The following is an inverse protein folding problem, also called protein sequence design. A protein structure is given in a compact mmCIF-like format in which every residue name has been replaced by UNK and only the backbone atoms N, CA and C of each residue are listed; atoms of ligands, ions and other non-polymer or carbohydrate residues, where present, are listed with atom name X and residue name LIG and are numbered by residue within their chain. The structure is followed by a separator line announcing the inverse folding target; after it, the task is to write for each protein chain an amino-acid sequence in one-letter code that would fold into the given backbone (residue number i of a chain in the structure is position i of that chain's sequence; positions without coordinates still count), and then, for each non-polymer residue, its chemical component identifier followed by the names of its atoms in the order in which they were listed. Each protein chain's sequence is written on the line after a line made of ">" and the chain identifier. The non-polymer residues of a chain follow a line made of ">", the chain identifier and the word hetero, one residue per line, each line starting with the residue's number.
data_IF_992256589240
#
_entry.id   IF_992256589240
#
_cell.length_a   1.000
_cell.length_b   1.000
_cell.length_c   1.000
_cell.angle_alpha   90.00
_cell.angle_beta   90.00
_cell.angle_gamma   90.00
#
_symmetry.space_group_name_H-M   'P 1'
#
loop_
_entity.id
_entity.type
_entity.pdbx_description
1 polymer ?
#
# COMPACT_ATOMS: atom_id res chain seq x y z
N UNK A 1 -12.74 -10.94 7.46
CA UNK A 1 -11.59 -9.48 6.72
C UNK A 1 -10.19 -10.90 6.44
N UNK A 2 -10.77 -12.08 5.87
CA UNK A 2 -9.44 -12.73 5.99
C UNK A 2 -8.39 -12.33 5.13
N UNK A 3 -8.68 -11.98 3.44
CA UNK A 3 -7.77 -11.50 2.46
C UNK A 3 -6.96 -9.93 2.88
N UNK A 4 -7.76 -8.98 4.05
CA UNK A 4 -7.17 -7.41 4.05
C UNK A 4 -6.53 -8.41 5.11
N UNK A 5 -6.47 -9.22 5.89
CA UNK A 5 -5.93 -9.39 7.01
C UNK A 5 -4.46 -9.74 6.76
N UNK A 6 -4.75 -11.10 5.80
CA UNK A 6 -3.26 -11.33 4.99
C UNK A 6 -2.44 -9.90 4.22
N UNK A 7 -3.02 -9.19 3.80
CA UNK A 7 -2.36 -8.21 2.98
C UNK A 7 -1.72 -6.72 4.01
N UNK A 8 -2.38 -6.86 4.80
CA UNK A 8 -2.04 -6.10 5.80
C UNK A 8 -0.51 -6.26 6.69
N UNK A 9 -0.41 -7.74 7.01
CA UNK A 9 0.68 -8.70 8.09
C UNK A 9 1.64 -8.83 6.92
N UNK A 10 1.25 -9.04 5.72
CA UNK A 10 2.69 -8.98 4.41
C UNK A 10 2.95 -7.96 3.90
N UNK A 11 2.15 -6.88 4.15
CA UNK A 11 3.26 -5.42 4.19
C UNK A 11 3.74 -5.20 5.13
N UNK A 12 3.32 -5.49 6.10
CA UNK A 12 3.65 -5.26 7.79
C UNK A 12 5.16 -5.29 8.26
N UNK A 13 5.73 -6.79 7.18
CA UNK A 13 6.75 -7.58 7.62
C UNK A 13 7.89 -7.01 6.27
N UNK A 14 7.81 -6.25 5.41
CA UNK A 14 8.54 -5.48 4.14
C UNK A 14 9.50 -4.41 4.80
N UNK A 15 10.60 -4.33 5.15
CA UNK A 15 10.95 -3.60 5.40
C UNK A 15 11.02 -2.27 4.79
N UNK A 16 10.97 -0.62 5.37
CA UNK A 16 10.69 0.62 4.92
C UNK A 16 9.05 0.56 4.10
N UNK A 17 8.15 -0.22 4.21
CA UNK A 17 6.74 -0.37 4.24
C UNK A 17 6.16 0.17 5.28
N UNK A 18 5.66 1.60 5.51
CA UNK A 18 4.67 2.31 6.41
C UNK A 18 3.96 1.96 5.99
N UNK A 19 2.27 1.47 7.13
CA UNK A 19 0.99 1.19 7.08
C UNK A 19 0.39 2.20 7.83
N UNK A 20 -0.42 3.18 7.67
CA UNK A 20 -0.90 3.97 8.37
C UNK A 20 -2.72 3.26 8.56
N UNK A 21 -2.96 3.74 9.88
CA UNK A 21 -4.13 3.25 11.10
C UNK A 21 -4.16 1.55 10.79
N UNK A 22 -3.13 1.01 10.91
CA UNK A 22 -3.56 -1.22 10.28
C UNK A 22 -3.31 -1.27 11.71
N UNK A 23 -3.03 -0.70 13.04
CA UNK A 23 -2.50 -1.62 13.94
C UNK A 23 -3.65 -2.78 14.35
N UNK A 24 -4.81 -2.52 14.73
CA UNK A 24 -6.02 -2.76 14.70
C UNK A 24 -6.83 -2.97 13.39
N UNK A 25 -7.97 -3.72 13.14
CA UNK A 25 -9.02 -4.84 12.31
C UNK A 25 -10.31 -4.18 12.43
N UNK A 26 -10.23 -3.91 13.72
CA UNK A 26 -11.95 -4.36 14.46
C UNK A 26 -12.73 -2.75 13.66
N UNK A 27 -13.78 -3.14 13.61
CA UNK A 27 -13.96 -1.98 12.54
C UNK A 27 -13.72 -1.44 11.71
N UNK A 28 -12.41 -2.38 10.60
CA UNK A 28 -12.33 -1.53 10.01
C UNK A 28 -13.07 -1.87 8.43
N UNK A 29 -12.54 -1.11 7.33
CA UNK A 29 -12.89 -1.32 5.82
C UNK A 29 -12.14 -2.45 5.41
N UNK A 30 -12.10 -3.05 3.86
CA UNK A 30 -11.44 -3.65 3.13
C UNK A 30 -10.69 -2.80 2.52
N UNK A 31 -10.05 -1.82 2.83
CA UNK A 31 -9.40 -0.67 2.37
C UNK A 31 -7.92 -0.36 3.37
N UNK A 32 -6.60 -0.09 2.55
CA UNK A 32 -5.78 -0.07 3.51
C UNK A 32 -5.04 1.18 2.57
N UNK A 33 -4.13 2.04 3.49
CA UNK A 33 -3.03 2.58 3.10
C UNK A 33 -1.67 2.44 3.10
N UNK A 34 -0.59 2.63 2.08
CA UNK A 34 0.54 2.27 2.43
C UNK A 34 1.78 3.46 1.75
N UNK A 35 2.82 3.47 2.32
CA UNK A 35 3.63 3.71 2.13
C UNK A 35 5.34 3.34 1.40
N UNK A 36 6.00 3.34 1.19
CA UNK A 36 7.36 3.01 0.84
C UNK A 36 8.64 4.21 0.76
N UNK A 37 9.38 3.73 1.99
CA UNK A 37 10.31 4.87 2.62
C UNK A 37 10.86 5.25 1.20
N UNK A 38 10.96 7.04 0.94
CA UNK A 38 12.08 7.66 -0.10
C UNK A 38 11.54 6.97 -1.42
N UNK A 39 10.67 6.14 -1.39
CA UNK A 39 9.55 6.79 -3.07
C UNK A 39 8.19 7.21 -2.48
N UNK A 40 7.85 7.88 -3.88
CA UNK A 40 6.58 8.64 -4.03
C UNK A 40 5.33 7.80 -4.14
N UNK A 41 4.40 7.56 -3.82
CA UNK A 41 3.10 6.96 -4.33
C UNK A 41 2.58 6.58 -5.65
N UNK A 42 2.87 7.44 -5.97
CA UNK A 42 2.45 7.82 -7.80
C UNK A 42 3.84 7.02 -8.42
N UNK A 43 5.08 7.16 -8.11
CA UNK A 43 5.80 6.05 -8.62
C UNK A 43 5.66 4.54 -8.08
N UNK A 44 5.13 4.16 -6.72
CA UNK A 44 5.09 2.78 -6.34
C UNK A 44 3.61 2.42 -7.35
N UNK A 45 2.82 3.14 -7.35
CA UNK A 45 1.61 3.10 -8.00
C UNK A 45 1.97 2.66 -9.96
N UNK A 46 2.31 3.49 -10.45
CA UNK A 46 3.61 2.95 -11.33
C UNK A 46 3.93 1.72 -11.80
N UNK A 47 4.68 1.37 -10.82
CA UNK A 47 5.64 0.12 -11.04
C UNK A 47 4.78 -1.39 -10.79
N UNK A 48 3.68 -1.04 -9.67
CA UNK A 48 2.87 -1.91 -9.44
C UNK A 48 1.73 -2.01 -10.97
N UNK A 49 1.30 -0.93 -11.72
CA UNK A 49 0.52 -1.18 -13.18
C UNK A 49 1.13 -1.73 -14.05
N UNK A 50 2.42 -1.49 -14.19
CA UNK A 50 3.32 -1.37 -15.26
C UNK A 50 3.81 -2.81 -15.76
N UNK A 51 4.86 -3.16 -14.71
CA UNK A 51 6.00 -4.48 -14.37
C UNK A 51 4.64 -5.59 -13.57
N UNK A 52 4.02 -5.51 -12.80
CA UNK A 52 2.92 -6.14 -11.99
C UNK A 52 1.64 -6.09 -12.28
N UNK A 53 1.21 -5.65 -13.09
CA UNK A 53 0.09 -5.64 -13.73
C UNK A 53 -1.05 -5.63 -12.82
N UNK A 54 -0.78 -4.57 -11.62
CA UNK A 54 -1.66 -4.61 -9.89
C UNK A 54 -2.16 -3.34 -9.90
N UNK A 55 -3.54 -3.10 -10.41
CA UNK A 55 -4.29 -1.98 -9.96
C UNK A 55 -4.22 -1.26 -8.54
N UNK A 56 -3.84 -0.44 -8.72
CA UNK A 56 -4.00 1.01 -7.35
C UNK A 56 -4.29 1.88 -7.16
N UNK A 57 -4.69 2.74 -6.24
CA UNK A 57 -4.92 4.03 -6.57
C UNK A 57 -4.19 4.60 -5.34
N UNK A 58 -3.15 6.09 -6.08
CA UNK A 58 -2.46 7.11 -5.63
C UNK A 58 -3.01 8.28 -5.37
N UNK A 59 -2.19 9.51 -4.36
CA UNK A 59 -2.59 10.65 -3.97
C UNK A 59 -3.09 10.63 -2.74
N UNK A 60 -3.74 11.89 -2.59
CA UNK A 60 -4.99 12.18 -1.14
C UNK A 60 -6.21 11.32 -0.87
N UNK A 61 -6.93 10.62 -2.09
CA UNK A 61 -8.29 9.90 -1.90
C UNK A 61 -9.05 10.84 -1.59
N UNK A 62 -9.50 12.48 -2.45
CA UNK A 62 -9.88 13.07 -1.94
C UNK A 62 -10.78 13.10 -0.77
N UNK A 63 -9.61 13.28 0.57
CA UNK A 63 -9.23 13.12 1.64
C UNK A 63 -8.67 13.98 2.29
N UNK A 64 -8.02 15.41 1.64
CA UNK A 64 -6.88 16.09 2.36
C UNK A 64 -6.49 16.56 3.53
N UNK A 65 -7.48 16.62 4.14
CA UNK A 65 -7.09 17.16 5.55
C UNK A 65 -6.90 15.49 6.76
N UNK A 66 -7.60 14.59 6.21
CA UNK A 66 -7.05 13.47 6.98
C UNK A 66 -5.28 12.84 6.38
N UNK A 67 -5.43 13.66 5.14
CA UNK A 67 -4.06 13.22 5.08
C UNK A 67 -2.67 14.13 5.51
N UNK A 68 -3.34 15.63 5.61
CA UNK A 68 -2.44 16.48 6.82
C UNK A 68 -2.15 15.78 8.15
N UNK A 69 -3.35 14.63 8.54
CA UNK A 69 -3.21 14.17 9.92
C UNK A 69 -2.37 13.35 10.24
N UNK A 70 -1.91 12.79 9.02
CA UNK A 70 -1.35 11.24 8.74
C UNK A 70 0.50 11.62 8.13
N UNK A 71 0.47 13.76 7.79
CA UNK A 71 1.28 13.89 7.46
C UNK A 71 1.77 13.98 6.16
N UNK A 72 0.76 12.79 5.41
CA UNK A 72 1.14 12.03 4.32
C UNK A 72 1.01 13.62 2.70
N UNK A 73 0.44 14.39 3.40
CA UNK A 73 -0.26 15.46 2.40
C UNK A 73 1.23 15.85 1.49
N UNK A 74 2.47 16.10 2.93
CA UNK A 74 3.68 17.19 2.59
C UNK A 74 4.88 15.75 1.32
N UNK A 75 4.20 14.41 1.46
CA UNK A 75 4.87 13.49 0.56
C UNK A 75 4.05 13.29 -0.70
N UNK A 76 3.15 13.91 -0.58
CA UNK A 76 1.98 13.96 -2.40
C UNK A 76 1.02 12.89 -2.13
N UNK A 77 1.05 12.38 -0.64
CA UNK A 77 -0.42 11.11 -0.76
C UNK A 77 0.39 9.94 -0.44
N UNK A 78 -0.56 8.92 -0.41
CA UNK A 78 -0.20 7.30 -0.12
C UNK A 78 -0.63 6.80 -1.68
N UNK A 79 -0.43 4.99 -1.27
CA UNK A 79 -0.88 4.22 -1.67
C UNK A 79 -1.93 3.64 -1.19
N UNK A 80 -3.10 3.32 -2.14
CA UNK A 80 -3.86 2.65 -1.29
C UNK A 80 -4.52 0.85 -2.30
N UNK A 81 -4.70 0.41 -1.40
CA UNK A 81 -5.74 -1.13 -2.07
C UNK A 81 -6.68 -1.11 -1.26
N UNK A 82 -7.57 -1.87 -2.35
CA UNK A 82 -8.70 -2.17 -2.09
C UNK A 82 -9.07 -3.56 -1.65
N UNK A 83 -9.98 -4.08 -1.06
CA UNK A 83 -9.93 -5.85 -1.29
C UNK A 83 -11.15 -5.92 -1.42
N UNK A 84 -11.57 -6.26 -2.40
CA UNK A 84 -13.40 -6.74 -3.02
C UNK A 84 -13.74 -8.35 -3.08
N UNK A 85 -14.74 -8.34 -3.41
CA UNK A 85 -15.39 -9.88 -2.97
C UNK A 85 -14.79 -10.72 -4.20
N UNK A 86 -14.00 -10.03 -5.24
CA UNK A 86 -13.52 -11.07 -6.03
C UNK A 86 -12.24 -11.34 -6.06
N UNK A 87 -11.51 -10.86 -5.32
CA UNK A 87 -9.90 -10.83 -4.96
C UNK A 87 -9.98 -12.25 -4.25
N UNK A 88 -8.42 -13.19 -4.66
CA UNK A 88 -8.57 -14.36 -3.87
C UNK A 88 -7.04 -14.41 -3.23
N UNK A 89 -6.81 -15.28 -2.80
CA UNK A 89 -5.37 -15.21 -1.95
C UNK A 89 -4.06 -15.40 -2.58
N UNK A 90 -4.03 -15.55 -4.17
CA UNK A 90 -3.28 -15.42 -4.78
C UNK A 90 -3.17 -13.83 -5.20
N UNK A 91 -4.19 -13.49 -5.46
CA UNK A 91 -3.99 -11.91 -5.80
C UNK A 91 -3.05 -10.90 -4.64
N UNK A 92 -3.75 -11.38 -3.47
CA UNK A 92 -2.90 -10.73 -2.04
C UNK A 92 -1.59 -11.12 -1.89
N UNK A 93 -1.59 -12.31 -2.28
CA UNK A 93 0.44 -12.61 -2.04
C UNK A 93 1.32 -12.19 -3.14
N UNK A 94 0.47 -12.07 -4.36
CA UNK A 94 1.39 -11.38 -5.44
C UNK A 94 1.26 -10.23 -5.61
N UNK A 95 0.52 -9.14 -4.90
CA UNK A 95 0.18 -7.44 -4.43
C UNK A 95 1.21 -7.85 -2.58
N UNK A 96 1.58 -8.37 -2.31
CA UNK A 96 2.41 -8.42 -1.33
C UNK A 96 4.10 -8.76 -1.67
N UNK A 97 4.57 -9.35 -2.84
CA UNK A 97 5.54 -9.74 -3.26
C UNK A 97 6.00 -8.51 -4.22
N UNK A 98 5.27 -8.22 -5.08
CA UNK A 98 5.51 -7.21 -5.80
C UNK A 98 5.62 -5.71 -5.20
N UNK A 99 4.86 -5.35 -3.92
CA UNK A 99 5.20 -4.09 -2.74
C UNK A 99 7.18 -4.70 -2.15
N UNK A 100 7.05 -6.00 -2.06
CA UNK A 100 8.27 -6.30 -1.48
C UNK A 100 9.53 -6.10 -2.59
N UNK A 101 9.27 -6.43 -3.98
CA UNK A 101 10.42 -6.40 -4.82
C UNK A 101 10.52 -4.49 -5.08
N UNK A 102 9.92 -4.22 -5.12
CA UNK A 102 9.87 -2.26 -5.28
C UNK A 102 10.31 -1.49 -4.14
N UNK A 103 10.27 -2.25 -3.07
CA UNK A 103 11.00 -1.90 -1.48
C UNK A 103 12.33 -2.21 -1.89
N UNK A 104 12.84 -3.40 -2.03
CA UNK A 104 14.14 -3.56 -1.93
C UNK A 104 15.42 -3.75 -2.94
N UNK A 105 14.10 -3.18 -4.56
CA UNK A 105 15.05 -2.25 -5.79
C UNK A 105 15.20 -0.81 -5.14
N UNK A 106 15.02 -0.04 -4.48
CA UNK A 106 14.96 0.82 -4.09
C UNK A 106 15.98 0.95 -2.72
N UNK A 107 16.30 0.18 -2.17
CA UNK A 107 17.10 -0.29 -1.22
C UNK A 107 19.08 -0.51 -1.49
N UNK A 108 18.34 -0.96 -2.79
CA UNK A 108 19.45 -1.38 -3.39
C UNK A 108 20.28 0.04 -3.97
N UNK A 109 19.21 0.81 -4.26
CA UNK A 109 19.76 2.36 -5.07
C UNK A 109 20.27 3.68 -4.18
N UNK A 110 19.80 3.26 -2.99
CA UNK A 110 20.10 4.32 -1.74
C UNK A 110 21.99 4.12 -1.46
#
# INVERSE_FOLDING_TARGET
>A
MHLTTMLRDGLKEIPGVILYCQEDLKNHISVLIFNIQGMEAAEVGTFLDVDYNIACRTGLHCAPLVHEQLGTDKIHGAVRFGVGPFNTEEHIRSAVNAVKEIAQARSKRA
#
